data_IF_385178613003
#
_entry.id   IF_385178613003
#
_cell.length_a   1.000
_cell.length_b   1.000
_cell.length_c   1.000
_cell.angle_alpha   90.00
_cell.angle_beta   90.00
_cell.angle_gamma   90.00
#
_symmetry.space_group_name_H-M   'P 1'
#
loop_
_entity.id
_entity.type
_entity.pdbx_description
1 polymer ?
#
# COMPACT_ATOMS: atom_id res chain seq x y z
N UNK A 1 5.54 -3.23 4.21
CA UNK A 1 5.29 -1.93 3.05
C UNK A 1 5.33 -2.32 1.33
N UNK A 2 4.52 -2.25 0.62
CA UNK A 2 4.68 -2.83 -0.74
C UNK A 2 5.39 -1.14 -1.83
N UNK A 3 5.97 -2.14 -2.96
CA UNK A 3 6.54 -0.43 -3.50
C UNK A 3 7.53 0.48 -2.98
N UNK A 4 8.76 0.06 -2.34
CA UNK A 4 9.83 1.38 -1.75
C UNK A 4 11.15 1.10 -3.26
N UNK A 5 11.40 2.01 -3.23
CA UNK A 5 12.35 2.53 -4.47
C UNK A 5 12.93 1.21 -4.41
N UNK A 6 13.22 1.02 -5.84
CA UNK A 6 13.98 -0.40 -6.62
C UNK A 6 13.25 -1.80 -6.25
N UNK A 7 11.93 -1.39 -6.11
CA UNK A 7 10.77 -2.52 -6.14
C UNK A 7 10.30 -2.64 -7.60
N UNK A 8 9.95 -4.19 -7.73
CA UNK A 8 9.08 -4.72 -8.72
C UNK A 8 8.07 -5.19 -8.27
N UNK A 9 6.72 -5.27 -8.97
CA UNK A 9 6.29 -6.39 -8.55
C UNK A 9 6.26 -7.63 -8.30
N UNK A 10 7.51 -8.48 -9.12
CA UNK A 10 8.20 -9.38 -8.76
C UNK A 10 9.11 -9.61 -7.91
N UNK A 11 9.14 -8.49 -7.35
CA UNK A 11 10.22 -8.01 -6.16
C UNK A 11 9.34 -8.40 -4.94
N UNK A 12 8.50 -7.63 -5.07
CA UNK A 12 6.97 -7.73 -3.95
C UNK A 12 6.64 -9.09 -3.93
N UNK A 13 6.21 -9.94 -4.81
CA UNK A 13 5.84 -10.88 -4.69
C UNK A 13 6.44 -11.83 -4.26
N UNK A 14 7.67 -12.20 -4.31
CA UNK A 14 8.86 -13.21 -3.94
C UNK A 14 8.67 -12.71 -2.29
N UNK A 15 8.70 -11.52 -1.44
CA UNK A 15 9.20 -11.42 -0.76
C UNK A 15 7.59 -12.10 0.34
N UNK A 16 6.94 -11.80 -0.79
CA UNK A 16 5.76 -12.21 0.09
C UNK A 16 5.18 -13.68 0.34
N UNK A 17 5.93 -14.37 -1.14
CA UNK A 17 6.12 -15.90 -1.07
C UNK A 17 7.65 -16.34 0.86
N UNK A 18 8.67 -15.16 0.67
CA UNK A 18 9.08 -15.87 1.52
C UNK A 18 8.67 -15.38 3.52
N UNK A 19 7.22 -14.20 3.09
CA UNK A 19 6.28 -14.29 4.73
C UNK A 19 5.71 -15.02 5.23
N UNK A 20 5.17 -15.95 3.75
CA UNK A 20 3.99 -16.95 3.48
C UNK A 20 5.28 -18.04 4.91
N UNK A 21 6.29 -18.38 4.18
CA UNK A 21 6.93 -19.25 5.06
C UNK A 21 7.45 -18.99 6.47
N UNK A 22 7.53 -18.05 7.27
CA UNK A 22 7.61 -18.05 8.66
C UNK A 22 6.42 -17.77 8.94
N UNK A 23 4.99 -18.05 8.64
CA UNK A 23 3.73 -18.09 9.01
C UNK A 23 3.22 -17.01 10.34
N UNK A 24 3.28 -16.05 9.83
CA UNK A 24 3.04 -14.87 10.68
C UNK A 24 1.56 -14.96 11.12
N UNK A 25 1.52 -14.71 12.78
CA UNK A 25 -0.19 -14.71 13.05
C UNK A 25 -1.19 -13.63 12.38
N UNK A 26 -0.64 -13.03 12.04
CA UNK A 26 -1.26 -11.67 10.75
C UNK A 26 -0.50 -10.64 10.26
N UNK A 27 -1.06 -9.80 9.26
CA UNK A 27 -0.34 -9.30 8.23
C UNK A 27 -0.82 -8.02 8.57
N UNK A 28 -0.39 -7.16 8.53
CA UNK A 28 -0.55 -5.61 7.59
C UNK A 28 -0.09 -4.93 6.87
N UNK A 29 -0.45 -4.41 5.19
CA UNK A 29 0.17 -4.35 4.31
C UNK A 29 -0.11 -2.58 3.74
N UNK A 30 0.93 -1.90 3.96
CA UNK A 30 0.75 -0.73 3.35
C UNK A 30 1.41 -0.74 2.23
N UNK A 31 0.67 0.02 0.98
CA UNK A 31 1.19 0.81 -0.20
C UNK A 31 2.01 2.21 0.09
N UNK A 32 3.39 1.93 0.09
CA UNK A 32 4.18 2.88 0.02
C UNK A 32 3.53 3.82 -0.37
N UNK A 33 3.61 5.27 0.60
CA UNK A 33 3.43 7.08 0.11
C UNK A 33 4.34 7.89 0.60
N UNK A 34 4.53 8.79 -0.09
CA UNK A 34 5.40 9.98 -0.04
C UNK A 34 4.81 10.98 0.44
N UNK A 35 5.51 11.18 1.74
CA UNK A 35 5.79 11.94 2.88
C UNK A 35 6.70 13.32 2.69
N UNK A 36 6.45 14.43 3.16
CA UNK A 36 6.89 15.34 2.87
C UNK A 36 7.91 15.33 4.40
N UNK A 37 9.30 16.12 4.15
CA UNK A 37 10.45 15.70 4.59
C UNK A 37 11.11 14.67 5.24
N UNK A 38 10.61 13.90 3.67
CA UNK A 38 11.45 12.59 3.85
C UNK A 38 12.13 12.34 2.59
N UNK A 39 13.06 11.19 3.04
CA UNK A 39 13.87 10.70 1.90
C UNK A 39 13.21 10.25 0.35
N UNK A 40 11.83 9.96 0.75
CA UNK A 40 11.35 9.08 -0.28
C UNK A 40 10.73 10.97 -0.98
N UNK A 41 10.74 11.74 -0.27
CA UNK A 41 10.13 13.11 -1.42
C UNK A 41 11.52 13.49 -1.78
N UNK A 42 12.82 13.19 -1.80
CA UNK A 42 13.89 13.64 -2.06
C UNK A 42 14.04 12.94 -3.42
N UNK A 43 13.83 11.61 -3.36
CA UNK A 43 13.72 10.88 -4.60
C UNK A 43 12.71 11.20 -4.98
N UNK A 44 11.34 11.10 -5.03
CA UNK A 44 10.26 11.80 -5.95
C UNK A 44 10.78 13.17 -6.30
N UNK A 45 11.30 13.81 -6.30
CA UNK A 45 11.61 15.17 -6.83
C UNK A 45 12.63 14.82 -7.80
N UNK A 46 13.42 14.30 -7.73
CA UNK A 46 14.89 13.68 -8.27
C UNK A 46 14.45 12.86 -9.69
N UNK A 47 13.42 12.51 -9.28
CA UNK A 47 12.60 11.22 -10.96
C UNK A 47 13.16 9.52 -10.21
N UNK A 48 14.21 10.12 -9.20
CA UNK A 48 14.71 8.30 -8.93
C UNK A 48 13.62 7.55 -8.06
N UNK A 49 12.35 7.80 -8.10
CA UNK A 49 11.31 7.42 -7.52
C UNK A 49 10.05 7.49 -7.72
N UNK A 50 9.17 6.64 -8.29
CA UNK A 50 7.92 6.96 -9.01
C UNK A 50 7.07 5.72 -8.35
N UNK A 51 6.12 6.44 -7.21
CA UNK A 51 5.14 5.92 -6.73
C UNK A 51 4.05 4.57 -7.23
N UNK A 52 3.30 3.63 -6.95
CA UNK A 52 3.11 3.00 -7.33
C UNK A 52 1.52 3.89 -8.27
N UNK A 53 0.91 3.81 -9.08
CA UNK A 53 -0.47 4.27 -9.74
C UNK A 53 -1.42 3.48 -8.91
N UNK A 54 -2.90 4.25 -8.88
CA UNK A 54 -3.75 3.54 -8.01
C UNK A 54 -3.72 1.85 -8.75
N UNK A 55 -4.11 1.78 -9.86
CA UNK A 55 -4.75 0.43 -10.31
C UNK A 55 -3.15 -0.71 -10.14
N UNK A 56 -1.68 -0.20 -10.31
CA UNK A 56 -1.18 -1.08 -9.77
C UNK A 56 -1.25 -1.17 -8.14
N UNK A 57 -1.16 -0.67 -7.28
CA UNK A 57 -1.19 -0.24 -5.82
C UNK A 57 -2.85 -1.39 -5.41
N UNK A 58 -3.87 -1.35 -6.33
CA UNK A 58 -5.16 -2.07 -6.37
C UNK A 58 -4.74 -3.92 -6.04
N UNK A 59 -3.95 -3.85 -7.41
CA UNK A 59 -3.39 -4.81 -8.76
C UNK A 59 -2.42 -6.22 -7.62
N UNK A 60 -1.77 -5.41 -7.30
CA UNK A 60 0.00 -5.86 -6.34
C UNK A 60 -0.96 -6.16 -4.80
N UNK A 61 -2.08 -5.41 -4.59
CA UNK A 61 -2.50 -5.47 -2.88
C UNK A 61 -3.58 -6.87 -3.06
N UNK A 62 -3.85 -7.05 -3.71
CA UNK A 62 -5.10 -8.10 -4.51
C UNK A 62 -3.97 -9.50 -4.60
N UNK A 63 -3.09 -9.36 -5.19
CA UNK A 63 -2.07 -10.75 -5.22
C UNK A 63 -1.70 -11.01 -3.85
N UNK A 64 -1.38 -9.99 -3.19
CA UNK A 64 -1.00 -10.31 -2.07
C UNK A 64 -1.80 -10.72 -1.37
N UNK A 65 -2.61 -9.89 -0.99
CA UNK A 65 -4.34 -10.42 0.08
C UNK A 65 -4.35 -12.16 -0.55
N UNK A 66 -4.50 -12.43 -1.62
CA UNK A 66 -4.97 -13.71 -2.37
C UNK A 66 -4.09 -14.92 -1.89
N UNK A 67 -2.58 -14.22 -2.11
CA UNK A 67 -1.87 -15.01 -1.01
C UNK A 67 -1.62 -15.84 0.12
N UNK A 68 -1.71 -14.48 1.11
CA UNK A 68 -1.44 -14.85 2.38
C UNK A 68 -2.85 -15.65 3.16
N UNK A 69 -3.79 -15.00 2.20
CA UNK A 69 -5.16 -15.92 2.58
C UNK A 69 -5.43 -17.35 2.28
N UNK A 70 -4.87 -17.98 0.79
CA UNK A 70 -4.12 -19.44 0.47
C UNK A 70 -3.43 -19.50 1.61
N UNK A 71 -2.66 -18.98 1.88
CA UNK A 71 -1.69 -20.10 3.41
C UNK A 71 -2.44 -19.56 4.70
N UNK A 72 -3.77 -19.25 4.86
CA UNK A 72 -4.52 -18.96 5.98
C UNK A 72 -3.44 -18.02 6.51
N UNK A 73 -2.98 -17.05 6.52
CA UNK A 73 -2.77 -16.21 6.95
C UNK A 73 -3.48 -14.75 7.23
N UNK A 74 -4.13 -14.63 8.36
CA UNK A 74 -5.19 -13.00 8.55
C UNK A 74 -4.54 -12.03 8.06
N UNK A 75 -4.97 -11.43 7.06
CA UNK A 75 -4.48 -9.59 7.07
C UNK A 75 -5.26 -8.77 7.47
N UNK A 76 -4.95 -8.22 8.44
CA UNK A 76 -6.07 -7.98 9.44
C UNK A 76 -6.43 -5.97 8.93
N UNK A 77 -5.44 -5.63 8.01
CA UNK A 77 -5.60 -4.49 7.48
C UNK A 77 -4.74 -3.88 6.49
N UNK A 78 -5.05 -3.44 5.60
CA UNK A 78 -4.48 -2.76 4.24
C UNK A 78 -4.44 -1.03 3.55
N UNK A 79 -3.78 -0.72 3.21
CA UNK A 79 -4.09 0.61 3.00
C UNK A 79 -3.68 1.56 4.63
N UNK A 80 -3.07 2.55 4.57
CA UNK A 80 -2.95 3.65 5.87
C UNK A 80 -4.14 3.83 6.40
N UNK A 81 -3.94 4.33 7.80
CA UNK A 81 -5.31 5.10 8.10
C UNK A 81 -4.87 6.32 8.26
N UNK A 82 -6.10 7.16 7.66
CA UNK A 82 -5.25 8.85 7.72
C UNK A 82 -5.49 9.30 9.61
N UNK A 83 -4.30 9.39 9.59
CA UNK A 83 -4.02 10.38 11.32
C UNK A 83 -3.78 11.51 10.99
N UNK A 84 -4.47 12.76 11.98
CA UNK A 84 -4.43 14.29 11.43
C UNK A 84 -3.27 14.58 11.15
N UNK A 85 -2.14 13.81 11.55
CA UNK A 85 -0.48 14.48 10.52
C UNK A 85 -0.63 14.28 9.46
N UNK A 86 -1.17 13.13 9.13
CA UNK A 86 -1.37 12.79 7.41
C UNK A 86 -2.21 13.26 6.89
N UNK A 87 -3.42 13.79 7.14
CA UNK A 87 -4.59 14.45 7.02
C UNK A 87 -4.14 16.31 6.67
N UNK A 88 -2.90 16.57 7.28
CA UNK A 88 -2.38 17.77 7.14
C UNK A 88 -2.12 17.91 5.79
N UNK A 89 -2.91 19.38 5.02
CA UNK A 89 -2.13 19.82 3.64
C UNK A 89 -1.18 19.81 3.56
N UNK A 90 -0.32 19.04 2.81
CA UNK A 90 1.20 19.31 1.97
C UNK A 90 1.72 18.21 2.91
N UNK A 91 1.36 17.59 3.67
CA UNK A 91 2.05 16.12 4.19
C UNK A 91 2.05 14.91 3.09
N UNK A 92 1.78 14.63 2.18
CA UNK A 92 1.60 13.74 1.71
C UNK A 92 1.87 14.26 0.09
N UNK A 93 2.58 14.01 -0.46
CA UNK A 93 3.54 14.61 -1.86
C UNK A 93 3.21 14.01 -2.77
N UNK A 94 3.03 12.52 -2.96
CA UNK A 94 2.59 11.87 -3.90
C UNK A 94 2.32 9.76 -3.34
N UNK A 95 1.89 9.94 -4.08
CA UNK A 95 1.39 8.11 -3.87
C UNK A 95 -0.26 8.14 -3.79
N UNK A 96 -0.42 6.79 -3.64
CA UNK A 96 -2.09 6.88 -3.02
C UNK A 96 -2.17 6.73 -1.56
N UNK A 97 -2.75 7.77 -1.31
CA UNK A 97 -3.23 8.30 -0.15
C UNK A 97 -5.22 8.56 -0.44
N UNK A 98 -5.92 7.48 0.34
CA UNK A 98 -7.13 8.22 0.16
C UNK A 98 -7.71 9.07 1.19
N UNK A 99 -8.30 10.26 1.25
CA UNK A 99 -8.78 10.96 1.82
C UNK A 99 -10.29 11.03 1.85
N UNK A 100 -11.21 10.49 3.01
CA UNK A 100 -12.27 10.25 2.43
C UNK A 100 -13.39 11.08 2.10
N UNK A 101 -13.36 12.31 0.63
CA UNK A 101 -14.48 12.60 0.11
C UNK A 101 -15.75 11.89 -0.59
N UNK A 102 -16.28 11.59 -0.04
CA UNK A 102 -18.04 10.89 0.31
C UNK A 102 -18.02 10.94 -1.60
N UNK A 103 -18.19 10.13 -2.61
CA UNK A 103 -18.95 9.47 -3.34
C UNK A 103 -18.29 8.39 -4.48
N UNK A 104 -18.34 7.79 -4.27
CA UNK A 104 -17.78 6.75 -5.55
C UNK A 104 -18.36 5.33 -5.39
N UNK A 105 -18.84 5.01 -6.31
CA UNK A 105 -19.90 3.52 -7.04
C UNK A 105 -19.12 2.57 -7.34
N UNK A 106 -19.55 1.21 -7.18
CA UNK A 106 -19.31 0.15 -7.77
C UNK A 106 -18.15 -0.66 -6.51
N UNK A 107 -18.52 -1.29 -5.72
CA UNK A 107 -18.25 -2.44 -5.31
C UNK A 107 -16.91 -3.92 -5.72
N UNK A 108 -15.87 -3.79 -5.10
CA UNK A 108 -15.25 -4.72 -4.77
C UNK A 108 -14.62 -4.85 -3.37
N UNK A 109 -14.69 -6.11 -2.68
CA UNK A 109 -14.25 -5.86 -0.85
C UNK A 109 -13.13 -5.56 -0.81
N UNK A 110 -12.11 -5.39 -2.25
CA UNK A 110 -10.72 -4.63 -1.34
C UNK A 110 -10.97 -2.90 -1.79
N UNK A 111 -11.93 -2.67 -1.99
CA UNK A 111 -12.14 -0.78 -2.15
C UNK A 111 -12.49 -0.81 -0.65
N UNK A 112 -13.35 -2.03 0.09
CA UNK A 112 -13.66 -2.30 1.51
C UNK A 112 -12.18 -1.93 2.22
N UNK A 113 -11.69 -2.83 1.68
CA UNK A 113 -10.18 -2.87 2.79
C UNK A 113 -9.63 -1.44 2.75
N UNK A 114 -9.71 -0.90 1.44
CA UNK A 114 -8.92 0.98 1.30
C UNK A 114 -9.38 1.99 2.21
N UNK A 115 -10.84 1.53 2.27
CA UNK A 115 -11.66 2.74 2.74
C UNK A 115 -12.58 2.20 4.08
N UNK A 116 -12.60 1.07 4.65
CA UNK A 116 -12.78 1.33 6.18
C UNK A 116 -11.70 1.19 7.34
#
# INVERSE_FOLDING_TARGET
MAALPGDTEEKIMNRSYRVCKIKPGFLRVYPTVVIKNTLLEKLYCKGDYSPLTLNQAISICKKMLLLYQSHSIPVIRMGLQPTETLLKPGTIVAGHFTRHTGSFSHSSQIERIFFH
#
